data_IF_833178894709
#
_entry.id   IF_833178894709
#
_cell.length_a   1.000
_cell.length_b   1.000
_cell.length_c   1.000
_cell.angle_alpha   90.00
_cell.angle_beta   90.00
_cell.angle_gamma   90.00
#
_symmetry.space_group_name_H-M   'P 1'
#
loop_
_entity.id
_entity.type
_entity.pdbx_description
1 polymer ?
#
# COMPACT_ATOMS: atom_id res chain seq x y z
N UNK A 1 31.59 38.27 18.67
CA UNK A 1 31.72 36.79 19.23
C UNK A 1 30.42 36.44 18.42
N UNK A 2 30.92 34.85 17.83
CA UNK A 2 29.34 34.01 17.67
C UNK A 2 28.50 33.32 18.54
N UNK A 3 27.35 33.64 18.53
CA UNK A 3 26.86 33.23 19.69
C UNK A 3 27.27 31.28 20.00
N UNK A 4 27.74 30.95 20.99
CA UNK A 4 27.87 29.18 20.95
C UNK A 4 25.88 28.70 21.39
N UNK A 5 26.32 27.66 20.23
CA UNK A 5 25.00 26.93 19.99
C UNK A 5 25.16 25.60 19.82
N UNK A 6 24.06 24.30 20.14
CA UNK A 6 24.99 23.09 20.12
C UNK A 6 24.71 22.52 18.83
N UNK A 7 24.32 23.58 18.11
CA UNK A 7 24.50 22.92 16.28
C UNK A 7 26.27 22.83 16.10
N UNK A 8 27.07 23.57 16.79
CA UNK A 8 28.50 24.01 16.26
C UNK A 8 28.95 22.81 16.38
N UNK A 9 28.71 21.90 17.12
CA UNK A 9 29.74 20.74 17.72
C UNK A 9 28.25 19.31 16.67
N UNK A 10 28.05 19.53 16.27
CA UNK A 10 27.25 18.58 15.28
C UNK A 10 27.78 17.87 14.20
N UNK A 11 27.90 16.65 13.62
CA UNK A 11 28.61 16.35 12.90
C UNK A 11 28.21 16.51 11.44
N UNK A 12 28.96 16.80 10.13
CA UNK A 12 28.36 16.84 8.62
C UNK A 12 27.09 16.58 8.48
N UNK A 13 26.25 15.20 8.40
CA UNK A 13 25.55 14.67 8.61
C UNK A 13 24.21 15.49 8.95
N UNK A 14 24.33 16.34 10.13
CA UNK A 14 23.23 16.79 10.78
C UNK A 14 22.95 18.16 9.94
N UNK A 15 23.84 18.52 8.94
CA UNK A 15 23.51 19.66 8.11
C UNK A 15 23.19 19.40 6.52
N UNK A 16 21.81 19.69 6.39
CA UNK A 16 21.25 19.56 5.10
C UNK A 16 22.27 19.89 3.71
N UNK A 17 22.40 21.48 4.07
CA UNK A 17 23.26 22.47 3.22
C UNK A 17 24.67 21.59 2.60
N UNK A 18 25.66 20.41 3.87
CA UNK A 18 26.82 19.98 4.15
C UNK A 18 26.54 18.51 3.30
N UNK A 19 25.55 17.90 3.51
CA UNK A 19 25.03 16.62 3.02
C UNK A 19 24.41 16.39 1.71
N UNK A 20 23.18 16.82 1.71
CA UNK A 20 22.13 16.75 0.53
C UNK A 20 22.14 17.93 -0.46
N UNK A 21 22.40 19.00 -0.10
CA UNK A 21 22.23 20.14 -0.83
C UNK A 21 22.89 20.43 -2.01
N UNK A 22 24.11 20.21 -1.95
CA UNK A 22 25.44 20.42 -3.14
C UNK A 22 25.96 18.86 -3.34
N UNK A 23 25.69 17.66 -3.21
CA UNK A 23 26.46 16.75 -3.43
C UNK A 23 25.26 16.05 -4.57
N UNK A 24 26.22 15.38 -5.61
CA UNK A 24 25.89 14.54 -6.31
C UNK A 24 25.06 13.43 -5.22
N UNK A 25 23.50 13.19 -5.74
CA UNK A 25 23.11 12.06 -4.91
C UNK A 25 23.83 11.15 -4.54
N UNK A 26 24.81 10.20 -5.71
CA UNK A 26 25.20 9.01 -5.02
C UNK A 26 26.67 9.31 -4.15
N UNK A 27 27.36 10.18 -4.69
CA UNK A 27 28.29 10.61 -3.59
C UNK A 27 27.79 10.95 -1.82
N UNK A 28 26.31 11.31 -1.78
CA UNK A 28 25.84 11.20 -0.34
C UNK A 28 26.51 10.05 0.45
N UNK A 29 27.59 10.33 0.83
CA UNK A 29 27.88 9.03 2.20
C UNK A 29 27.74 9.44 3.26
N UNK A 30 27.46 8.18 4.05
CA UNK A 30 27.43 8.54 5.67
C UNK A 30 26.08 9.42 6.41
N UNK A 31 25.48 9.67 5.33
CA UNK A 31 23.62 10.37 5.40
C UNK A 31 22.68 9.15 6.57
N UNK A 32 22.90 7.53 6.35
CA UNK A 32 22.01 6.58 6.57
C UNK A 32 22.77 5.94 7.48
N UNK A 33 22.74 5.01 8.40
CA UNK A 33 23.32 3.50 8.62
C UNK A 33 21.84 2.46 8.40
N UNK A 34 22.28 1.26 7.51
CA UNK A 34 21.21 0.08 7.19
C UNK A 34 21.09 -0.35 8.38
N UNK A 35 19.56 -0.42 8.66
CA UNK A 35 19.05 -1.80 9.91
C UNK A 35 19.77 -3.39 10.07
N UNK A 36 19.29 -3.12 8.51
CA UNK A 36 19.62 -4.42 8.08
C UNK A 36 19.95 -4.53 6.71
N UNK A 37 20.44 -5.53 5.38
CA UNK A 37 20.64 -5.92 4.67
C UNK A 37 19.32 -6.19 3.89
N UNK A 38 18.85 -6.00 3.12
CA UNK A 38 17.83 -6.59 1.64
C UNK A 38 18.01 -7.04 0.50
N UNK A 39 19.12 -6.90 -0.07
CA UNK A 39 19.14 -7.49 -1.40
C UNK A 39 19.28 -8.71 -1.85
N UNK A 40 19.21 -9.71 -0.75
CA UNK A 40 18.99 -11.19 -0.97
C UNK A 40 17.60 -11.82 -0.40
N UNK A 41 16.90 -10.93 0.28
CA UNK A 41 15.88 -10.93 0.64
C UNK A 41 14.47 -10.87 -0.23
N UNK A 42 13.36 -11.59 -0.66
CA UNK A 42 12.33 -11.62 -1.05
C UNK A 42 11.42 -10.04 -0.25
N UNK A 43 11.54 -9.01 -1.52
CA UNK A 43 10.95 -7.46 -1.40
C UNK A 43 9.67 -7.68 -1.73
N UNK A 44 8.61 -7.25 -1.26
CA UNK A 44 7.70 -6.67 -1.17
C UNK A 44 6.77 -5.43 -0.92
N UNK A 45 6.19 -5.21 -1.53
CA UNK A 45 5.75 -3.25 -1.83
C UNK A 45 4.55 -3.24 -2.14
N UNK A 46 3.93 -1.96 -1.10
CA UNK A 46 2.43 -2.03 -0.69
C UNK A 46 2.16 -0.48 -0.77
N UNK A 47 1.13 0.49 -0.43
CA UNK A 47 0.56 1.63 -0.37
C UNK A 47 0.29 2.46 -1.46
N UNK A 48 0.72 3.86 -1.08
CA UNK A 48 0.20 4.84 -2.12
C UNK A 48 0.90 4.33 -3.93
N UNK A 49 0.64 5.31 -4.40
CA UNK A 49 1.22 5.78 -5.97
C UNK A 49 3.06 5.29 -5.48
N UNK A 50 3.63 6.01 -4.85
CA UNK A 50 4.93 6.33 -4.72
C UNK A 50 5.40 4.93 -4.13
N UNK A 51 5.00 3.90 -4.18
CA UNK A 51 5.20 2.61 -3.41
C UNK A 51 5.31 2.11 -5.23
N UNK A 52 4.66 2.49 -6.24
CA UNK A 52 4.95 1.58 -7.40
C UNK A 52 6.13 2.13 -7.99
N UNK A 53 6.59 3.46 -7.71
CA UNK A 53 7.91 3.98 -8.17
C UNK A 53 9.01 2.94 -7.18
N UNK A 54 8.99 3.08 -6.30
CA UNK A 54 9.80 1.98 -5.45
C UNK A 54 10.37 0.21 -5.92
N UNK A 55 8.85 0.20 -5.91
CA UNK A 55 8.70 -1.35 -6.41
C UNK A 55 9.39 -1.46 -7.76
N UNK A 56 8.92 -0.85 -8.61
CA UNK A 56 9.81 -0.82 -10.21
C UNK A 56 11.02 -0.37 -10.24
N UNK A 57 11.45 0.57 -9.21
CA UNK A 57 13.50 0.62 -9.10
C UNK A 57 13.97 -0.32 -8.30
N UNK A 58 13.14 -1.35 -7.54
CA UNK A 58 13.87 -2.47 -6.83
C UNK A 58 13.71 -3.47 -8.12
N UNK A 59 13.16 -3.81 -9.21
CA UNK A 59 12.89 -4.60 -10.10
C UNK A 59 14.11 -3.99 -10.94
N UNK A 60 14.09 -3.01 -11.46
CA UNK A 60 15.04 -2.61 -12.25
C UNK A 60 15.93 -2.68 -11.86
N UNK A 61 16.34 -2.47 -10.39
CA UNK A 61 17.88 -2.57 -9.94
C UNK A 61 18.49 -3.95 -9.53
N UNK A 62 17.57 -4.64 -9.93
CA UNK A 62 17.92 -6.55 -10.14
C UNK A 62 17.41 -7.09 -8.32
N UNK A 63 17.22 -5.90 -7.59
CA UNK A 63 16.61 -6.45 -5.92
C UNK A 63 15.80 -8.29 -6.54
N UNK A 64 15.73 -8.52 -5.23
CA UNK A 64 14.50 -9.92 -5.02
C UNK A 64 13.13 -9.28 -5.08
N UNK A 65 12.47 -8.39 -5.97
CA UNK A 65 11.59 -8.40 -5.94
C UNK A 65 10.33 -9.14 -6.62
N UNK A 66 9.68 -9.40 -5.11
CA UNK A 66 8.15 -10.24 -5.25
C UNK A 66 6.62 -9.70 -5.63
N UNK A 67 6.65 -10.76 -6.87
CA UNK A 67 5.14 -10.36 -7.26
C UNK A 67 4.18 -12.08 -7.26
N UNK A 68 3.42 -11.90 -6.56
CA UNK A 68 2.25 -13.17 -6.16
C UNK A 68 1.09 -12.85 -7.05
N UNK A 69 1.09 -12.14 -7.62
CA UNK A 69 0.12 -12.43 -8.32
C UNK A 69 0.16 -12.16 -10.05
N UNK A 70 1.02 -12.40 -11.15
CA UNK A 70 1.24 -11.93 -12.02
C UNK A 70 0.28 -12.08 -13.15
N UNK A 71 0.77 -11.08 -13.84
CA UNK A 71 -0.49 -11.43 -15.14
C UNK A 71 -0.61 -12.83 -15.67
N UNK A 72 -1.97 -13.71 -16.20
CA UNK A 72 -1.91 -14.34 -16.69
C UNK A 72 -1.41 -14.46 -18.29
N UNK A 73 -0.91 -15.60 -18.66
CA UNK A 73 -0.12 -15.56 -19.32
C UNK A 73 -0.60 -14.93 -20.96
N UNK A 74 -2.22 -15.11 -21.38
CA UNK A 74 -2.65 -15.01 -22.68
C UNK A 74 -2.70 -13.17 -22.72
N UNK A 75 -2.60 -12.44 -21.42
CA UNK A 75 -3.00 -11.15 -21.44
C UNK A 75 -1.38 -10.60 -22.16
N UNK A 76 -1.54 -9.23 -23.05
CA UNK A 76 -0.74 -8.97 -23.73
C UNK A 76 -0.17 -8.09 -22.98
N UNK A 77 1.41 -7.81 -22.70
CA UNK A 77 2.25 -6.73 -21.82
C UNK A 77 1.63 -5.05 -22.26
N UNK A 78 0.60 -4.53 -22.60
CA UNK A 78 0.04 -3.21 -23.50
C UNK A 78 -0.95 -3.00 -22.22
N UNK A 79 -1.49 -3.83 -21.86
CA UNK A 79 -2.96 -3.96 -21.38
C UNK A 79 -2.59 -4.32 -19.94
N UNK A 80 -1.69 -5.12 -19.89
CA UNK A 80 -1.65 -5.69 -18.14
C UNK A 80 -1.55 -4.49 -17.54
N UNK A 81 -1.11 -3.54 -17.03
CA UNK A 81 -1.51 -1.92 -16.41
C UNK A 81 -2.35 -1.75 -16.05
N UNK A 82 -3.29 -1.71 -17.40
CA UNK A 82 -4.77 -1.68 -17.27
C UNK A 82 -5.95 -2.26 -16.41
N UNK A 83 -5.14 -3.50 -16.43
CA UNK A 83 -6.12 -4.69 -15.37
C UNK A 83 -5.57 -4.68 -14.03
N UNK A 84 -4.33 -3.75 -13.28
CA UNK A 84 -3.58 -4.04 -12.69
C UNK A 84 -2.39 -4.63 -11.86
N UNK A 85 -1.92 -5.76 -13.21
CA UNK A 85 -0.91 -6.32 -13.14
C UNK A 85 0.23 -5.84 -13.14
N UNK A 86 1.45 -6.04 -12.51
CA UNK A 86 2.90 -5.78 -12.71
C UNK A 86 2.68 -4.60 -11.87
N UNK A 87 1.83 -3.83 -10.99
CA UNK A 87 1.92 -2.26 -9.95
C UNK A 87 2.34 -2.82 -9.12
N UNK A 88 1.98 -3.54 -8.51
CA UNK A 88 2.41 -4.00 -6.87
C UNK A 88 3.10 -5.42 -6.84
N UNK A 89 3.79 -5.75 -5.35
CA UNK A 89 3.21 -7.30 -5.21
C UNK A 89 2.31 -8.32 -5.64
N UNK A 90 1.41 -7.64 -5.39
CA UNK A 90 -0.01 -7.87 -5.86
C UNK A 90 -1.37 -7.16 -6.32
N UNK A 91 -2.45 -7.58 -6.66
CA UNK A 91 -3.49 -6.65 -7.12
C UNK A 91 -4.07 -6.45 -6.84
N UNK A 92 -3.61 -5.31 -5.53
CA UNK A 92 -4.38 -4.95 -4.49
C UNK A 92 -4.73 -3.02 -5.12
N UNK A 93 -3.86 -3.02 -5.82
CA UNK A 93 -4.11 -1.22 -6.14
C UNK A 93 -3.64 -0.59 -5.40
N UNK A 94 -3.70 0.44 -5.26
CA UNK A 94 -3.47 1.58 -3.84
C UNK A 94 -4.24 1.53 -2.70
N UNK A 95 -3.26 1.00 -1.54
CA UNK A 95 -3.46 0.89 -0.13
C UNK A 95 -3.51 2.20 0.07
N UNK A 96 -4.12 3.34 0.42
CA UNK A 96 -4.09 4.66 0.81
C UNK A 96 -4.11 4.68 2.41
N UNK A 97 -4.56 4.27 2.92
CA UNK A 97 -4.62 4.09 4.69
C UNK A 97 -4.14 2.81 5.38
N UNK A 98 -3.53 3.63 6.36
CA UNK A 98 -3.50 2.18 7.13
C UNK A 98 -3.99 1.47 8.04
N UNK A 99 -5.21 2.08 7.81
CA UNK A 99 -7.01 0.98 8.24
C UNK A 99 -7.15 0.47 6.74
N UNK A 100 -6.89 0.60 5.84
CA UNK A 100 -6.64 -0.07 4.48
C UNK A 100 -5.78 -1.39 4.63
N UNK A 101 -4.72 -1.25 4.86
CA UNK A 101 -3.81 -2.75 4.77
C UNK A 101 -4.04 -3.26 6.06
N UNK A 102 -4.26 -2.64 7.15
CA UNK A 102 -4.48 -4.00 8.56
C UNK A 102 -6.05 -4.76 8.02
N UNK A 103 -7.20 -4.20 7.30
CA UNK A 103 -8.12 -4.75 6.85
C UNK A 103 -7.59 -5.88 5.17
N UNK A 104 -6.93 -5.28 4.73
CA UNK A 104 -6.67 -5.98 3.50
C UNK A 104 -5.88 -7.61 3.98
N UNK A 105 -4.77 -7.25 5.28
CA UNK A 105 -4.06 -8.62 6.01
C UNK A 105 -5.19 -9.72 6.52
N UNK A 106 -6.67 -8.94 7.26
CA UNK A 106 -7.49 -9.70 7.80
C UNK A 106 -8.54 -10.45 6.96
N UNK A 107 -8.44 -9.57 5.71
CA UNK A 107 -9.29 -10.70 4.47
C UNK A 107 -8.78 -11.57 4.09
N UNK A 108 -7.39 -11.22 3.84
CA UNK A 108 -6.34 -12.46 3.13
C UNK A 108 -6.08 -13.60 4.10
N UNK A 109 -6.78 -13.73 5.44
CA UNK A 109 -6.73 -14.43 6.48
C UNK A 109 -7.85 -14.93 6.83
N UNK A 110 -8.86 -14.40 6.54
CA UNK A 110 -10.53 -14.83 6.67
C UNK A 110 -10.78 -14.26 8.40
N UNK A 111 -9.73 -13.23 8.89
CA UNK A 111 -10.13 -12.60 9.80
C UNK A 111 -11.21 -11.76 10.13
N UNK A 112 -11.76 -11.49 8.84
CA UNK A 112 -12.55 -10.06 8.39
C UNK A 112 -13.22 -10.38 7.19
N UNK A 113 -15.04 -10.77 7.22
CA UNK A 113 -15.43 -10.38 6.08
C UNK A 113 -16.46 -9.38 5.76
N UNK A 114 -16.07 -7.94 5.23
CA UNK A 114 -17.03 -7.30 5.20
C UNK A 114 -18.09 -7.40 4.25
N UNK A 115 -19.24 -6.62 5.32
CA UNK A 115 -20.73 -6.46 4.65
C UNK A 115 -21.11 -6.47 3.21
N UNK A 116 -20.19 -5.20 2.97
CA UNK A 116 -20.29 -4.78 1.66
C UNK A 116 -19.54 -5.49 0.40
N UNK A 117 -20.42 -6.51 0.24
CA UNK A 117 -19.90 -7.85 -1.35
C UNK A 117 -19.76 -6.98 -2.29
N UNK A 118 -19.87 -5.89 -2.79
CA UNK A 118 -19.65 -5.35 -4.61
C UNK A 118 -20.61 -3.88 -4.28
N UNK A 119 -20.20 -3.08 -5.33
CA UNK A 119 -20.63 -1.99 -5.22
C UNK A 119 -21.15 -1.91 -6.70
N UNK A 120 -22.19 -1.17 -7.53
CA UNK A 120 -23.18 -1.74 -8.70
C UNK A 120 -22.49 -0.49 -9.04
N UNK A 121 -22.30 -0.68 -10.76
CA UNK A 121 -21.89 0.44 -12.00
C UNK A 121 -21.90 -0.41 -13.07
N UNK A 122 -23.04 0.72 -13.96
CA UNK A 122 -23.20 0.43 -15.58
C UNK A 122 -23.54 -0.77 -15.38
N UNK A 123 -24.63 -1.87 -14.42
CA UNK A 123 -24.80 -3.10 -15.14
C UNK A 123 -24.50 -3.90 -14.64
N UNK A 124 -23.28 -3.68 -13.96
CA UNK A 124 -22.35 -4.54 -13.64
C UNK A 124 -21.63 -4.76 -12.08
N UNK A 125 -20.63 -5.22 -11.60
CA UNK A 125 -20.10 -5.65 -10.52
C UNK A 125 -18.63 -4.88 -9.69
N UNK A 126 -18.06 -4.24 -9.00
CA UNK A 126 -17.56 -3.27 -8.73
C UNK A 126 -16.77 -4.12 -7.38
N UNK A 127 -15.57 -4.33 -7.30
CA UNK A 127 -14.96 -4.91 -6.18
C UNK A 127 -14.26 -3.26 -5.21
N UNK A 128 -15.02 -3.09 -3.92
CA UNK A 128 -15.00 -1.63 -3.50
C UNK A 128 -13.81 -1.57 -2.38
N UNK A 129 -13.03 -3.16 -2.51
CA UNK A 129 -11.69 -2.95 -2.22
C UNK A 129 -10.40 -2.39 -3.08
N UNK A 130 -10.83 -2.51 -4.61
CA UNK A 130 -9.93 -2.75 -5.68
C UNK A 130 -11.04 -1.78 -6.40
N UNK A 131 -11.74 -0.83 -6.47
CA UNK A 131 -12.65 -0.05 -7.45
C UNK A 131 -12.43 -0.01 -8.87
N UNK A 132 -11.06 0.22 -8.91
CA UNK A 132 -9.97 0.44 -10.14
C UNK A 132 -9.73 -0.38 -10.46
N UNK A 133 -9.38 -1.46 -10.47
CA UNK A 133 -8.65 -2.78 -10.84
C UNK A 133 -8.53 -3.19 -12.33
N UNK A 134 -10.09 -3.28 -12.30
CA UNK A 134 -10.72 -3.74 -13.50
C UNK A 134 -10.97 -2.62 -14.15
N UNK A 135 -10.97 -2.23 -15.72
CA UNK A 135 -11.19 -1.37 -16.56
C UNK A 135 -12.80 -0.80 -16.35
N UNK A 136 -13.77 -2.08 -16.56
CA UNK A 136 -14.91 -2.27 -16.53
C UNK A 136 -15.73 -3.13 -15.60
N UNK A 137 -16.45 -3.13 -15.16
CA UNK A 137 -17.65 -4.03 -14.03
C UNK A 137 -17.39 -5.24 -14.35
N UNK A 138 -17.38 -6.08 -13.70
CA UNK A 138 -17.49 -7.38 -14.15
C UNK A 138 -18.69 -7.97 -14.12
N UNK A 139 -18.82 -8.71 -14.95
CA UNK A 139 -20.19 -8.93 -15.59
C UNK A 139 -21.32 -10.02 -14.78
N UNK A 140 -20.67 -10.17 -13.66
CA UNK A 140 -21.39 -11.50 -12.58
C UNK A 140 -20.55 -11.31 -10.86
N UNK A 141 -21.64 -11.28 -10.03
CA UNK A 141 -21.03 -11.65 -8.88
C UNK A 141 -19.83 -12.24 -8.36
N UNK A 142 -20.28 -13.28 -9.16
CA UNK A 142 -19.25 -15.27 -8.95
C UNK A 142 -17.86 -14.61 -10.08
N UNK A 143 -18.09 -13.63 -10.79
CA UNK A 143 -16.92 -13.47 -11.41
C UNK A 143 -15.69 -12.73 -10.80
N UNK A 144 -16.69 -11.33 -9.89
CA UNK A 144 -16.22 -10.57 -9.09
C UNK A 144 -15.73 -11.51 -7.73
N UNK A 145 -16.49 -12.11 -7.15
CA UNK A 145 -16.24 -13.05 -5.99
C UNK A 145 -14.61 -14.17 -6.45
N UNK A 146 -14.97 -14.90 -7.21
CA UNK A 146 -13.91 -15.72 -7.99
C UNK A 146 -12.37 -14.73 -7.95
N UNK A 147 -12.73 -13.43 -8.38
CA UNK A 147 -11.08 -12.47 -9.14
C UNK A 147 -10.82 -12.56 -7.80
N UNK A 148 -11.51 -11.99 -6.50
CA UNK A 148 -11.54 -11.47 -5.17
C UNK A 148 -10.42 -12.61 -4.06
N UNK A 149 -11.39 -13.75 -4.19
CA UNK A 149 -10.86 -15.26 -3.98
C UNK A 149 -9.37 -15.72 -3.98
N UNK A 150 -9.25 -15.16 -5.26
CA UNK A 150 -7.82 -15.52 -6.19
C UNK A 150 -6.79 -14.47 -5.16
N UNK A 151 -7.35 -13.31 -5.50
CA UNK A 151 -6.64 -12.54 -5.34
C UNK A 151 -6.21 -12.34 -3.81
N UNK A 152 -7.19 -12.62 -3.05
CA UNK A 152 -6.69 -12.94 -1.05
C UNK A 152 -5.69 -13.65 -0.73
N UNK A 153 -5.46 -15.16 -1.66
CA UNK A 153 -5.19 -15.95 -1.91
C UNK A 153 -3.69 -16.06 -1.88
N UNK A 154 -3.41 -14.71 -3.10
CA UNK A 154 -2.16 -14.39 -3.50
C UNK A 154 -1.74 -13.06 -2.37
N UNK A 155 -2.29 -12.38 -1.87
CA UNK A 155 -1.83 -11.32 -0.69
C UNK A 155 -1.54 -12.14 0.30
N UNK A 156 -2.11 -13.02 0.94
CA UNK A 156 -2.02 -14.58 2.26
C UNK A 156 -0.32 -14.98 1.79
N UNK A 157 -0.14 -15.39 0.51
CA UNK A 157 1.36 -15.69 0.04
C UNK A 157 2.17 -14.72 -0.01
N UNK A 158 1.55 -13.80 0.13
CA UNK A 158 2.75 -12.16 -0.20
C UNK A 158 3.19 -12.24 1.59
N UNK A 159 2.22 -11.94 2.43
CA UNK A 159 2.82 -11.84 3.83
C UNK A 159 3.31 -13.61 4.25
N UNK A 160 3.13 -14.68 4.02
CA UNK A 160 3.91 -15.46 4.31
C UNK A 160 4.91 -15.85 3.44
N UNK A 161 5.48 -15.58 2.82
CA UNK A 161 6.99 -15.46 1.68
C UNK A 161 8.05 -14.33 1.70
N UNK A 162 7.36 -13.37 1.70
CA UNK A 162 8.44 -11.71 1.67
C UNK A 162 9.17 -11.57 3.24
N UNK A 163 10.53 -11.26 2.97
CA UNK A 163 10.95 -11.00 3.81
C UNK A 163 11.39 -9.49 4.75
N UNK A 164 11.31 -8.86 3.39
CA UNK A 164 10.86 -7.43 3.42
C UNK A 164 9.64 -6.36 3.08
N UNK A 165 8.97 -5.87 3.74
CA UNK A 165 7.58 -5.68 3.11
C UNK A 165 7.51 -4.31 3.65
N UNK A 166 7.81 -3.44 2.21
CA UNK A 166 7.93 -1.85 2.43
C UNK A 166 6.91 -1.37 2.25
N UNK A 167 6.04 -0.68 2.79
CA UNK A 167 4.89 0.16 3.25
C UNK A 167 4.64 1.76 3.16
N UNK A 168 4.23 2.05 1.97
CA UNK A 168 4.29 3.54 2.04
C UNK A 168 2.62 4.20 2.17
N UNK A 169 3.11 5.07 3.59
CA UNK A 169 1.81 5.38 4.08
C UNK A 169 1.45 6.92 2.75
N UNK A 170 0.19 6.62 3.42
CA UNK A 170 -0.36 7.20 2.08
C UNK A 170 -1.84 8.48 3.09
N UNK A 171 -2.61 8.43 3.06
CA UNK A 171 -3.49 9.49 3.36
C UNK A 171 -4.12 8.92 4.57
N UNK A 172 -4.45 9.90 5.50
CA UNK A 172 -5.30 9.76 6.75
C UNK A 172 -6.50 9.53 6.34
N UNK A 173 -6.81 10.18 5.45
CA UNK A 173 -8.08 10.04 4.87
C UNK A 173 -8.80 8.92 4.61
N UNK A 174 -9.79 8.27 4.59
CA UNK A 174 -10.37 6.96 4.19
C UNK A 174 -11.71 6.62 4.38
N UNK A 175 -12.58 6.25 3.28
CA UNK A 175 -14.08 5.94 3.69
C UNK A 175 -14.22 4.90 4.39
N UNK A 176 -15.18 4.75 4.90
CA UNK A 176 -15.82 3.52 5.88
C UNK A 176 -17.41 3.57 6.04
N UNK A 177 -17.31 2.09 6.15
CA UNK A 177 -18.74 1.75 6.19
C UNK A 177 -19.25 2.06 7.61
N UNK A 178 -20.51 2.30 7.75
CA UNK A 178 -20.88 2.75 9.51
C UNK A 178 -21.30 1.28 10.21
N UNK A 179 -21.64 0.29 9.11
CA UNK A 179 -22.25 -1.42 9.44
C UNK A 179 -20.85 -1.64 10.45
N UNK A 180 -19.94 -2.05 9.40
CA UNK A 180 -18.93 -3.09 10.24
C UNK A 180 -17.36 -2.43 10.23
N UNK A 181 -17.46 -0.96 9.82
CA UNK A 181 -15.96 -0.33 9.89
C UNK A 181 -15.21 -0.67 8.58
N UNK A 182 -15.66 -1.19 7.49
CA UNK A 182 -14.77 -1.44 6.16
C UNK A 182 -14.50 -0.08 5.68
N UNK A 183 -13.13 0.09 5.54
CA UNK A 183 -12.48 0.63 4.65
C UNK A 183 -12.32 1.02 3.41
N UNK A 184 -12.50 1.92 2.94
CA UNK A 184 -12.76 2.09 1.05
C UNK A 184 -11.76 2.79 0.68
N UNK A 185 -10.72 2.63 -0.10
CA UNK A 185 -9.72 3.65 -1.13
C UNK A 185 -10.30 4.73 -1.51
N UNK A 186 -11.66 4.94 -1.75
CA UNK A 186 -12.56 6.10 -2.18
C UNK A 186 -14.16 5.74 -1.91
N UNK A 187 -14.18 6.79 -2.12
CA UNK A 187 -16.43 6.93 -1.78
C UNK A 187 -16.63 6.50 -2.56
N UNK A 188 -17.91 5.73 -2.34
CA UNK A 188 -18.86 5.00 -3.12
C UNK A 188 -19.57 6.06 -3.85
N UNK A 189 -19.43 6.05 -5.43
CA UNK A 189 -20.10 6.74 -6.35
C UNK A 189 -18.61 7.41 -7.27
N UNK A 190 -17.79 7.41 -7.10
CA UNK A 190 -16.15 7.79 -7.45
C UNK A 190 -15.95 6.52 -8.66
N UNK A 191 -16.28 5.14 -8.09
CA UNK A 191 -15.79 4.01 -8.81
C UNK A 191 -16.72 3.16 -9.22
N UNK A 192 -18.20 3.36 -8.75
CA UNK A 192 -18.88 2.35 -8.36
C UNK A 192 -19.88 2.62 -7.17
N UNK A 193 -20.99 1.97 -7.04
CA UNK A 193 -21.84 2.53 -5.95
C UNK A 193 -22.64 3.63 -5.66
N UNK A 194 -23.26 3.76 -4.70
CA UNK A 194 -23.78 5.04 -5.22
C UNK A 194 -23.49 5.20 -3.45
N UNK A 195 -23.47 6.67 -3.16
CA UNK A 195 -22.71 7.19 -1.75
C UNK A 195 -24.28 7.06 -1.33
N UNK A 196 -23.83 7.00 0.48
CA UNK A 196 -25.09 7.15 1.41
C UNK A 196 -24.62 7.60 2.56
N UNK A 197 -25.17 8.39 3.22
CA UNK A 197 -24.37 9.48 4.18
C UNK A 197 -24.83 8.57 5.56
N UNK A 198 -25.97 7.56 5.63
CA UNK A 198 -25.85 6.31 6.52
C UNK A 198 -25.02 5.28 6.83
N UNK A 199 -24.69 5.26 5.81
CA UNK A 199 -24.34 3.86 5.22
C UNK A 199 -22.39 3.81 5.21
N UNK A 200 -22.08 5.10 4.76
CA UNK A 200 -20.38 5.62 4.63
C UNK A 200 -20.51 6.91 4.98
N UNK A 201 -19.18 7.02 5.79
CA UNK A 201 -18.86 8.20 6.46
C UNK A 201 -17.38 8.54 5.87
N UNK A 202 -16.59 9.70 6.06
CA UNK A 202 -15.38 10.16 5.81
C UNK A 202 -14.36 10.11 7.39
N UNK A 203 -13.53 9.15 7.30
CA UNK A 203 -12.42 9.05 8.82
C UNK A 203 -11.84 9.75 8.19
N UNK A 204 -10.99 10.96 9.07
CA UNK A 204 -9.50 11.04 8.81
C UNK A 204 -8.93 10.48 10.14
N UNK A 205 -7.77 9.26 10.03
CA UNK A 205 -7.18 8.93 10.96
C UNK A 205 -6.15 9.63 11.53
N UNK A 206 -5.96 9.74 13.10
CA UNK A 206 -5.11 10.87 13.48
C UNK A 206 -3.96 9.83 14.10
N UNK A 207 -2.91 10.10 14.47
CA UNK A 207 -1.51 9.74 13.83
C UNK A 207 -1.39 8.55 15.51
N UNK A 208 -2.58 8.57 16.34
CA UNK A 208 -2.74 7.66 17.27
C UNK A 208 -3.41 6.54 16.40
N UNK A 209 -3.99 6.98 15.54
CA UNK A 209 -5.13 5.72 14.83
C UNK A 209 -4.15 4.78 14.23
N UNK A 210 -3.25 5.85 13.37
CA UNK A 210 -2.28 5.29 12.42
C UNK A 210 -1.42 4.29 13.29
N UNK A 211 -0.70 4.96 14.35
CA UNK A 211 -0.27 3.72 14.94
C UNK A 211 -0.72 2.65 15.31
N UNK A 212 -1.22 2.90 16.35
CA UNK A 212 -2.13 1.33 16.45
C UNK A 212 -2.69 0.54 15.19
N UNK A 213 -3.22 1.34 14.42
CA UNK A 213 -3.35 0.16 13.11
C UNK A 213 -1.80 -0.32 12.48
N UNK A 214 -0.63 0.50 12.44
CA UNK A 214 0.33 -0.12 12.13
C UNK A 214 0.57 -1.37 12.96
N UNK A 215 0.91 -1.30 14.74
CA UNK A 215 0.98 -2.21 15.39
C UNK A 215 0.16 -3.28 15.33
N UNK A 216 -1.21 -3.08 14.93
CA UNK A 216 -2.32 -4.22 14.71
C UNK A 216 -1.66 -5.39 13.10
N UNK A 217 -1.48 -4.01 12.69
CA UNK A 217 -0.62 -4.87 11.40
C UNK A 217 0.55 -6.11 11.53
N UNK A 218 1.39 -5.09 12.40
CA UNK A 218 2.76 -5.77 12.36
C UNK A 218 2.10 -7.25 13.43
N UNK A 219 1.58 -7.20 14.41
CA UNK A 219 0.70 -8.68 15.10
C UNK A 219 0.11 -9.08 14.36
N UNK A 220 -0.67 -8.97 13.44
CA UNK A 220 -1.40 -10.26 11.97
C UNK A 220 -0.07 -11.15 11.78
N UNK A 221 0.83 -10.07 10.83
CA UNK A 221 1.46 -11.07 9.87
C UNK A 221 2.31 -11.53 10.44
N UNK A 222 3.23 -11.12 12.08
CA UNK A 222 3.86 -11.98 12.84
C UNK A 222 3.47 -13.30 13.08
N UNK A 223 2.27 -13.38 13.35
CA UNK A 223 1.64 -14.64 13.73
C UNK A 223 1.82 -15.93 12.44
N UNK A 224 2.20 -15.61 11.21
CA UNK A 224 1.72 -16.05 10.12
C UNK A 224 4.20 -16.35 9.82
N UNK A 225 4.20 -15.02 9.89
CA UNK A 225 5.43 -14.73 9.02
C UNK A 225 6.81 -13.99 10.61
N UNK A 226 7.15 -14.82 11.32
CA UNK A 226 8.16 -14.06 12.56
C UNK A 226 9.39 -13.59 11.60
N UNK A 227 9.82 -13.67 10.69
CA UNK A 227 11.17 -13.65 9.74
C UNK A 227 10.99 -11.60 8.88
N UNK A 228 9.35 -11.65 8.45
CA UNK A 228 9.35 -10.31 7.87
C UNK A 228 10.44 -8.97 8.52
N UNK A 229 11.06 -8.36 7.75
CA UNK A 229 10.98 -6.94 8.34
C UNK A 229 10.30 -6.14 7.43
N UNK A 230 9.57 -4.71 8.18
CA UNK A 230 9.03 -3.66 7.48
C UNK A 230 10.27 -2.35 7.17
N UNK A 231 10.03 -1.83 6.06
CA UNK A 231 10.19 -0.64 5.59
C UNK A 231 8.97 0.24 5.60
N UNK A 232 9.13 1.87 6.50
CA UNK A 232 8.01 2.31 6.29
C UNK A 232 8.48 3.80 5.55
N UNK A 233 7.61 4.06 4.73
CA UNK A 233 7.89 5.40 3.70
C UNK A 233 7.06 5.92 3.92
N UNK A 234 6.83 7.67 3.27
CA UNK A 234 6.39 8.53 3.40
C UNK A 234 6.09 8.79 2.37
N UNK A 235 5.53 9.33 1.36
CA UNK A 235 4.82 9.96 0.31
C UNK A 235 5.89 11.75 0.17
N UNK A 236 6.34 12.10 -1.07
CA UNK A 236 7.10 13.48 -0.85
C UNK A 236 6.26 14.07 -2.07
N UNK A 237 5.29 13.55 -2.32
CA UNK A 237 4.32 14.29 -2.86
C UNK A 237 2.97 14.47 -2.61
N UNK A 238 2.89 16.32 -3.09
CA UNK A 238 1.68 17.23 -2.63
C UNK A 238 0.71 16.47 -2.96
N UNK A 239 -0.39 16.51 -2.40
CA UNK A 239 -2.07 15.69 -2.64
C UNK A 239 -2.52 16.72 -3.58
N UNK A 240 -3.01 16.63 -4.67
CA UNK A 240 -3.75 17.21 -5.74
C UNK A 240 -5.43 17.38 -5.12
N UNK A 241 -6.18 16.81 -4.08
CA UNK A 241 -7.31 17.28 -3.10
C UNK A 241 -7.45 16.79 -1.87
N UNK A 242 -7.74 17.01 -1.36
CA UNK A 242 -8.31 16.43 0.09
C UNK A 242 -9.70 16.54 0.74
N UNK A 243 -10.53 15.89 1.17
CA UNK A 243 -11.52 15.29 1.51
C UNK A 243 -12.35 16.58 2.46
#
# INVERSE_FOLDING_TARGET
MNPKHPYQQQPEKAFWKKTAGSQYPLDITQWYQKKFPIAQHPIATAGSCFAQHIGKQLKDQGFNFVDVEPAPGFLDNASRLDYGYGMYSARYGNVYSSRQLVQLAQRALGQFVPEQAYWLKDGGYVDPFRPTIEPEPYASSIELDTHREHHLQCVRKLFEEARVFVFTLGLTETWVSTQDGAAFPMAPGVAGGLFDPQKYRLLNLTCADVIEDMENFFKIVRRINKKMRFILTVSPVPLMATA
#
